data_IF_922438669861
#
_entry.id   IF_922438669861
#
_cell.length_a   1.000
_cell.length_b   1.000
_cell.length_c   1.000
_cell.angle_alpha   90.00
_cell.angle_beta   90.00
_cell.angle_gamma   90.00
#
_symmetry.space_group_name_H-M   'P 1'
#
loop_
_entity.id
_entity.type
_entity.pdbx_description
1 polymer ?
#
# COMPACT_ATOMS: atom_id res chain seq x y z
N UNK A 1 26.49 5.57 -7.93
CA UNK A 1 24.90 6.88 -8.89
C UNK A 1 23.83 6.69 -7.39
N UNK A 2 23.44 8.05 -6.48
CA UNK A 2 22.81 7.75 -5.98
C UNK A 2 21.01 8.37 -6.74
N UNK A 3 20.16 7.39 -6.40
CA UNK A 3 18.86 7.63 -7.20
C UNK A 3 17.90 9.35 -7.82
N UNK A 4 18.85 10.36 -6.57
CA UNK A 4 18.58 12.27 -6.36
C UNK A 4 17.37 11.53 -5.78
N UNK A 5 17.38 11.49 -4.73
CA UNK A 5 15.90 11.58 -3.90
C UNK A 5 16.58 12.49 -2.44
N UNK A 6 16.09 13.46 -2.07
CA UNK A 6 16.43 14.21 -0.98
C UNK A 6 15.41 13.83 0.28
N UNK A 7 15.82 13.29 1.18
CA UNK A 7 15.45 12.68 2.27
C UNK A 7 14.88 13.80 2.85
N UNK A 8 13.09 13.57 3.40
CA UNK A 8 12.31 14.02 3.96
C UNK A 8 12.09 13.11 5.30
N UNK A 9 12.45 13.93 6.14
CA UNK A 9 11.65 13.30 7.87
C UNK A 9 10.71 14.08 8.45
N UNK A 10 9.59 13.59 8.95
CA UNK A 10 8.64 13.93 9.69
C UNK A 10 9.22 14.15 11.62
N UNK A 11 8.12 15.16 11.67
CA UNK A 11 8.58 14.30 13.50
C UNK A 11 7.67 13.23 14.18
N UNK A 12 8.49 12.81 14.88
CA UNK A 12 7.70 11.29 15.62
C UNK A 12 6.38 11.87 15.56
N UNK A 13 5.23 11.04 15.68
CA UNK A 13 4.02 11.31 15.84
C UNK A 13 3.16 12.81 15.69
N UNK A 14 3.75 12.62 14.35
CA UNK A 14 2.73 13.64 13.44
C UNK A 14 1.87 12.85 12.48
N UNK A 15 0.31 12.66 13.07
CA UNK A 15 -0.75 11.96 12.55
C UNK A 15 -1.28 12.28 11.13
N UNK A 16 -1.18 13.55 10.90
CA UNK A 16 -1.36 14.75 9.72
C UNK A 16 -0.43 14.27 8.76
N UNK A 17 0.95 13.81 9.06
CA UNK A 17 1.88 13.79 7.76
C UNK A 17 1.94 12.09 7.41
N UNK A 18 1.60 11.04 8.55
CA UNK A 18 2.08 9.80 8.41
C UNK A 18 0.80 9.04 8.35
N UNK A 19 -0.26 9.97 8.07
CA UNK A 19 -1.53 9.10 8.53
C UNK A 19 -1.80 8.19 7.40
N UNK A 20 -1.35 8.54 6.08
CA UNK A 20 -1.88 7.85 4.41
C UNK A 20 -0.73 6.62 4.71
N UNK A 21 0.31 6.45 5.71
CA UNK A 21 1.16 5.29 5.54
C UNK A 21 0.27 4.35 6.95
N UNK A 22 0.08 5.38 7.80
CA UNK A 22 -0.53 4.39 8.74
C UNK A 22 -1.59 3.88 8.53
N UNK A 23 -2.69 4.39 7.31
CA UNK A 23 -3.80 3.49 7.22
C UNK A 23 -3.07 2.75 6.52
N UNK A 24 -2.64 2.64 5.52
CA UNK A 24 -2.16 1.52 4.83
C UNK A 24 -1.64 0.23 5.79
N UNK A 25 -0.63 0.94 6.45
CA UNK A 25 -0.29 -0.49 7.74
C UNK A 25 -1.62 -1.04 8.16
N UNK A 26 -2.28 -0.33 8.85
CA UNK A 26 -3.44 -1.14 9.23
C UNK A 26 -4.11 -1.46 8.95
N UNK A 27 -4.72 -1.20 7.53
CA UNK A 27 -5.55 -2.45 6.28
C UNK A 27 -4.42 -3.89 6.36
N UNK A 28 -3.26 -3.31 5.95
CA UNK A 28 -2.07 -4.79 5.89
C UNK A 28 -2.43 -5.51 7.30
N UNK A 29 -2.58 -5.15 8.30
CA UNK A 29 -2.55 -5.72 9.44
C UNK A 29 -3.55 -6.29 9.41
N UNK A 30 -4.31 -5.55 9.56
CA UNK A 30 -6.28 -6.04 9.82
C UNK A 30 -6.50 -7.08 8.97
N UNK A 31 -6.57 -6.60 7.77
CA UNK A 31 -7.13 -7.35 6.48
C UNK A 31 -6.99 -8.87 5.94
N UNK A 32 -5.10 -8.28 6.22
CA UNK A 32 -4.55 -9.67 5.38
C UNK A 32 -3.56 -10.45 6.27
N UNK A 33 -2.89 -9.90 7.31
CA UNK A 33 -1.80 -10.06 8.15
C UNK A 33 -2.79 -10.80 8.84
N UNK A 34 -3.61 -10.74 9.86
CA UNK A 34 -4.80 -11.02 10.77
C UNK A 34 -4.67 -12.75 10.28
N UNK A 35 -4.67 -12.63 8.82
CA UNK A 35 -5.68 -14.37 8.77
C UNK A 35 -4.42 -15.18 7.67
N UNK A 36 -2.98 -14.31 7.75
CA UNK A 36 -1.90 -15.18 7.07
C UNK A 36 -1.57 -16.06 8.05
N UNK A 37 -1.39 -17.49 8.17
CA UNK A 37 -0.56 -18.21 8.46
C UNK A 37 1.01 -17.70 8.79
N UNK A 38 1.68 -18.21 9.44
CA UNK A 38 3.18 -17.60 9.76
C UNK A 38 4.29 -18.49 10.05
N UNK A 39 4.35 -19.96 9.52
CA UNK A 39 4.85 -20.70 10.58
C UNK A 39 6.87 -20.20 10.34
N UNK A 40 6.92 -19.67 9.22
CA UNK A 40 8.39 -19.48 9.25
C UNK A 40 8.62 -17.85 8.43
N UNK A 41 10.15 -17.71 8.48
CA UNK A 41 9.95 -16.18 7.70
C UNK A 41 10.11 -16.23 6.11
N UNK A 42 10.20 -17.44 5.57
CA UNK A 42 10.26 -17.30 3.91
C UNK A 42 8.53 -17.46 4.00
N UNK A 43 7.62 -18.11 4.59
CA UNK A 43 6.11 -18.41 3.98
C UNK A 43 5.76 -17.07 4.68
N UNK A 44 6.26 -16.31 5.18
CA UNK A 44 5.58 -14.90 6.14
C UNK A 44 6.36 -13.73 4.96
N UNK A 45 7.25 -13.51 3.97
CA UNK A 45 7.57 -12.67 3.03
C UNK A 45 6.54 -13.33 2.14
N UNK A 46 6.68 -14.70 1.42
CA UNK A 46 5.45 -15.08 0.82
C UNK A 46 4.04 -14.41 0.58
N UNK A 47 3.90 -14.86 1.81
CA UNK A 47 2.45 -13.98 2.07
C UNK A 47 2.08 -12.48 2.21
N UNK A 48 2.76 -11.89 2.59
CA UNK A 48 3.01 -10.43 2.54
C UNK A 48 2.91 -10.38 1.03
N UNK A 49 3.73 -10.53 0.07
CA UNK A 49 4.23 -10.20 -1.34
C UNK A 49 2.50 -10.89 -2.18
N UNK A 50 1.63 -11.81 -1.48
CA UNK A 50 0.34 -12.00 -1.96
C UNK A 50 -0.54 -10.94 -2.05
N UNK A 51 -0.19 -10.52 -0.35
CA UNK A 51 -1.09 -9.51 0.30
C UNK A 51 -1.33 -7.95 -0.38
N UNK A 52 -0.14 -8.02 -0.70
CA UNK A 52 0.52 -6.78 -1.37
C UNK A 52 -0.32 -6.80 -2.89
N UNK A 53 0.06 -7.72 -3.79
CA UNK A 53 -0.49 -8.48 -5.11
C UNK A 53 -2.15 -8.14 -5.39
N UNK A 54 -2.56 -8.37 -3.83
CA UNK A 54 -4.43 -8.48 -3.78
C UNK A 54 -4.46 -6.95 -3.35
N UNK A 55 -3.69 -6.40 -2.47
CA UNK A 55 -4.16 -5.01 -2.08
C UNK A 55 -3.91 -3.90 -3.71
N UNK A 56 -3.14 -4.08 -4.13
CA UNK A 56 -2.38 -3.79 -5.84
C UNK A 56 -3.65 -3.34 -6.42
N UNK A 57 -4.35 -4.89 -7.33
CA UNK A 57 -5.06 -5.05 -8.55
C UNK A 57 -6.88 -5.42 -7.56
N UNK A 58 -7.04 -5.81 -6.39
CA UNK A 58 -8.11 -6.37 -5.89
C UNK A 58 -8.85 -5.41 -4.73
N UNK A 59 -8.12 -4.62 -3.87
CA UNK A 59 -8.81 -4.19 -2.82
C UNK A 59 -9.75 -3.08 -2.93
N UNK A 60 -10.64 -2.98 -2.53
CA UNK A 60 -11.76 -1.45 -3.38
C UNK A 60 -11.08 -0.39 -2.19
N UNK A 61 -11.22 0.64 -2.74
CA UNK A 61 -11.04 1.78 -1.78
C UNK A 61 -12.26 3.27 -2.43
N UNK A 62 -12.73 3.36 -0.95
CA UNK A 62 -13.86 4.22 -0.45
C UNK A 62 -13.51 6.02 -1.19
N UNK A 63 -11.89 6.44 -1.63
CA UNK A 63 -11.32 6.99 -1.69
C UNK A 63 -10.79 7.32 -3.36
N UNK A 64 -10.93 5.57 -3.88
CA UNK A 64 -10.74 5.76 -5.21
C UNK A 64 -12.16 4.91 -5.87
N UNK A 65 -13.23 5.69 -5.50
CA UNK A 65 -14.13 5.48 -6.32
C UNK A 65 -14.38 3.91 -6.28
N UNK A 66 -13.87 3.33 -5.55
CA UNK A 66 -13.94 1.64 -5.68
C UNK A 66 -12.96 1.21 -6.72
N UNK A 67 -11.86 2.12 -7.00
CA UNK A 67 -11.04 0.79 -7.80
C UNK A 67 -10.01 0.56 -6.90
N UNK A 68 -9.21 -0.50 -7.52
CA UNK A 68 -8.16 -1.08 -6.77
C UNK A 68 -7.06 0.38 -6.79
N UNK A 69 -5.90 0.30 -6.36
CA UNK A 69 -4.97 1.26 -6.80
C UNK A 69 -4.32 1.00 -7.80
N UNK A 70 -3.77 0.16 -8.75
CA UNK A 70 -3.47 -0.04 -10.13
C UNK A 70 -4.85 0.32 -11.04
N UNK A 71 -5.74 0.11 -10.82
CA UNK A 71 -7.05 0.33 -11.94
C UNK A 71 -7.24 2.01 -11.52
N UNK A 72 -6.70 2.27 -10.68
CA UNK A 72 -6.84 3.89 -10.57
C UNK A 72 -5.96 4.63 -10.89
N UNK A 73 -4.67 4.18 -11.05
CA UNK A 73 -3.86 4.64 -11.59
C UNK A 73 -3.65 4.51 -13.15
N UNK A 74 -3.95 3.50 -13.79
CA UNK A 74 -4.46 2.94 -15.01
C UNK A 74 -5.41 3.58 -15.76
N UNK A 75 -6.45 4.34 -15.13
CA UNK A 75 -7.01 5.23 -15.58
C UNK A 75 -6.85 6.67 -15.45
N UNK A 76 -6.08 7.09 -14.78
CA UNK A 76 -5.17 8.03 -13.91
C UNK A 76 -4.67 8.45 -15.39
N UNK A 77 -3.49 7.14 -15.82
CA UNK A 77 -2.60 7.74 -16.88
C UNK A 77 -3.11 7.72 -17.96
N UNK A 78 -4.37 7.16 -18.39
CA UNK A 78 -5.02 7.23 -19.70
C UNK A 78 -5.91 8.31 -19.53
N UNK A 79 -6.47 9.22 -18.78
CA UNK A 79 -6.92 10.46 -18.40
C UNK A 79 -5.88 11.59 -18.70
N UNK A 80 -4.44 11.09 -18.60
CA UNK A 80 -3.15 12.19 -18.85
C UNK A 80 -2.68 12.33 -20.22
N UNK A 81 -3.34 11.21 -21.09
CA UNK A 81 -2.88 11.24 -22.93
C UNK A 81 -4.18 11.84 -23.25
N UNK A 82 -5.23 12.82 -22.92
CA UNK A 82 -5.77 13.03 -23.25
C UNK A 82 -6.08 14.63 -23.39
#
# INVERSE_FOLDING_TARGET
MAIGLKPLTTPVCSPQSNGMAESFVKTMKRDYVAFMPTPDAATAARNLAIAFEHYYEKHPHSALKYHSPREFRRSMDSATLV
#
